data_IF_087422938624
#
_entry.id   IF_087422938624
#
_cell.length_a   1.000
_cell.length_b   1.000
_cell.length_c   1.000
_cell.angle_alpha   90.00
_cell.angle_beta   90.00
_cell.angle_gamma   90.00
#
_symmetry.space_group_name_H-M   'P 1'
#
loop_
_entity.id
_entity.type
_entity.pdbx_description
1 polymer ?
#
# COMPACT_ATOMS: atom_id res chain seq x y z
N UNK A 1 -11.44 -90.43 9.61
CA UNK A 1 -11.50 -89.61 10.38
C UNK A 1 -10.37 -88.11 9.75
N UNK A 2 -10.86 -87.42 8.72
CA UNK A 2 -9.86 -86.26 8.62
C UNK A 2 -11.02 -85.04 9.06
N UNK A 3 -9.84 -84.34 9.94
CA UNK A 3 -10.21 -82.98 10.13
C UNK A 3 -9.72 -81.85 9.15
N UNK A 4 -10.57 -81.12 8.58
CA UNK A 4 -10.54 -80.03 7.86
C UNK A 4 -10.66 -78.86 9.21
N UNK A 5 -9.12 -78.40 8.57
CA UNK A 5 -9.01 -77.43 9.25
C UNK A 5 -9.45 -76.09 8.27
N UNK A 6 -9.86 -74.98 8.95
CA UNK A 6 -10.35 -73.93 8.25
C UNK A 6 -9.74 -72.79 8.62
N UNK A 7 -8.83 -72.33 7.94
CA UNK A 7 -7.93 -71.21 7.68
C UNK A 7 -8.79 -69.95 7.34
N UNK A 8 -9.42 -69.16 9.01
CA UNK A 8 -9.79 -67.61 8.39
C UNK A 8 -8.84 -66.39 8.14
N UNK A 9 -8.50 -66.08 6.31
CA UNK A 9 -7.91 -64.97 6.32
C UNK A 9 -8.53 -63.92 6.80
N UNK A 10 -7.88 -63.22 7.53
CA UNK A 10 -8.07 -61.95 8.61
C UNK A 10 -7.87 -60.84 6.99
N UNK A 11 -8.34 -60.28 6.16
CA UNK A 11 -8.03 -58.78 5.34
C UNK A 11 -8.17 -57.77 6.34
N UNK A 12 -7.26 -57.17 6.43
CA UNK A 12 -6.78 -55.53 7.08
C UNK A 12 -7.33 -54.75 6.06
N UNK A 13 -7.85 -54.29 6.06
CA UNK A 13 -8.59 -53.01 5.31
C UNK A 13 -7.47 -52.00 5.68
N UNK A 14 -6.22 -51.81 5.07
CA UNK A 14 -5.84 -50.52 4.97
C UNK A 14 -6.61 -49.53 4.97
N UNK A 15 -6.69 -48.59 5.85
CA UNK A 15 -7.49 -46.92 5.25
C UNK A 15 -6.36 -46.32 4.95
N UNK A 16 -6.55 -45.80 3.97
CA UNK A 16 -5.83 -44.98 3.68
C UNK A 16 -5.76 -43.65 4.61
N UNK A 17 -4.83 -43.31 4.97
CA UNK A 17 -4.11 -42.21 6.05
C UNK A 17 -4.71 -41.14 5.41
N UNK A 18 -6.19 -40.17 5.78
CA UNK A 18 -6.37 -38.84 5.64
C UNK A 18 -4.98 -38.20 5.85
N UNK A 19 -4.04 -37.68 4.62
CA UNK A 19 -3.30 -36.51 4.42
C UNK A 19 -4.07 -35.45 4.98
N UNK A 20 -3.39 -35.16 5.80
CA UNK A 20 -3.29 -33.45 6.46
C UNK A 20 -3.26 -32.72 4.96
N UNK A 21 -4.48 -31.45 4.79
CA UNK A 21 -4.45 -30.86 3.82
C UNK A 21 -3.75 -29.61 4.55
N UNK A 22 -2.15 -29.23 4.42
CA UNK A 22 -2.02 -27.88 5.01
C UNK A 22 -2.86 -26.60 4.59
N UNK A 23 -3.19 -26.45 5.85
CA UNK A 23 -4.20 -25.87 5.94
C UNK A 23 -3.52 -24.37 5.85
N UNK A 24 -3.79 -23.60 4.44
CA UNK A 24 -3.50 -22.83 4.44
C UNK A 24 -3.63 -21.79 5.78
N UNK A 25 -2.86 -21.00 6.55
CA UNK A 25 -3.30 -19.94 6.83
C UNK A 25 -2.63 -18.57 6.52
N UNK A 26 -3.81 -18.14 5.92
CA UNK A 26 -3.56 -16.35 5.09
C UNK A 26 -3.00 -15.53 6.23
N UNK A 27 -3.41 -15.29 7.25
CA UNK A 27 -2.20 -14.81 8.53
C UNK A 27 -0.89 -15.49 9.16
N UNK A 28 -0.82 -16.26 8.93
CA UNK A 28 0.62 -16.95 9.65
C UNK A 28 2.08 -15.97 9.28
N UNK A 29 1.86 -15.44 8.28
CA UNK A 29 3.10 -14.31 8.00
C UNK A 29 2.85 -12.42 8.46
N UNK A 30 2.05 -12.50 8.78
CA UNK A 30 1.58 -11.11 9.46
C UNK A 30 1.86 -11.31 10.88
N UNK A 31 2.55 -10.25 11.07
CA UNK A 31 2.79 -9.41 12.54
C UNK A 31 1.91 -8.27 12.44
N UNK A 32 1.51 -7.87 13.73
CA UNK A 32 1.05 -6.36 13.72
C UNK A 32 1.54 -5.40 13.77
N UNK A 33 0.89 -4.34 13.38
CA UNK A 33 1.72 -3.41 12.62
C UNK A 33 1.33 -2.11 13.52
N UNK A 34 2.93 -1.59 14.66
CA UNK A 34 1.94 -0.16 15.44
C UNK A 34 1.36 0.86 14.45
N UNK A 35 0.41 1.76 14.69
CA UNK A 35 -0.08 2.57 14.30
C UNK A 35 0.88 3.79 13.55
N UNK A 36 1.52 4.13 12.58
CA UNK A 36 2.29 5.66 12.26
C UNK A 36 1.47 6.58 12.69
N UNK A 37 2.47 7.13 13.85
CA UNK A 37 1.60 8.61 13.72
C UNK A 37 1.65 9.61 12.72
N UNK A 38 1.27 10.93 13.37
CA UNK A 38 0.97 12.01 12.16
C UNK A 38 2.46 12.32 11.74
N UNK A 39 3.22 12.51 10.54
CA UNK A 39 4.70 12.75 10.01
C UNK A 39 4.37 14.30 9.76
N UNK A 40 5.24 14.80 10.04
CA UNK A 40 4.96 16.01 9.99
C UNK A 40 5.67 16.23 8.39
N UNK A 41 5.36 17.12 7.71
CA UNK A 41 5.52 17.82 5.96
C UNK A 41 6.91 18.19 6.18
N UNK A 42 7.81 17.83 5.57
CA UNK A 42 8.82 18.53 4.87
C UNK A 42 9.47 19.85 4.80
N UNK A 43 10.16 20.91 5.42
CA UNK A 43 10.04 21.84 5.26
C UNK A 43 10.54 22.51 3.45
N UNK A 44 9.85 23.34 3.01
CA UNK A 44 9.97 24.10 2.18
C UNK A 44 10.13 25.04 1.62
N UNK A 45 10.67 26.21 1.13
CA UNK A 45 11.26 27.40 0.79
C UNK A 45 10.98 28.12 -0.09
N UNK A 46 10.25 29.41 -0.43
CA UNK A 46 9.66 29.95 -1.42
C UNK A 46 10.85 31.18 -1.93
N UNK A 47 10.80 31.83 -2.37
CA UNK A 47 11.53 33.41 -3.12
C UNK A 47 10.83 34.30 -2.53
N UNK A 48 8.96 34.59 -2.35
CA UNK A 48 8.71 35.46 -1.95
C UNK A 48 7.46 34.91 -0.22
N UNK A 49 7.51 35.84 -0.17
CA UNK A 49 6.80 35.71 0.99
C UNK A 49 4.93 35.03 0.56
N UNK A 50 4.15 36.04 -0.39
CA UNK A 50 3.34 35.28 -0.91
C UNK A 50 2.79 33.60 -1.43
N UNK A 51 4.19 33.47 -2.40
CA UNK A 51 4.47 32.06 -2.24
C UNK A 51 4.94 31.21 -1.52
N UNK A 52 5.52 31.68 -0.52
CA UNK A 52 5.45 30.67 1.08
C UNK A 52 4.03 30.45 1.80
N UNK A 53 3.34 31.54 1.31
CA UNK A 53 2.27 31.15 1.89
C UNK A 53 1.20 30.36 1.36
N UNK A 54 1.39 29.97 -0.05
CA UNK A 54 0.88 29.01 -0.64
C UNK A 54 1.93 27.48 0.05
N UNK A 55 3.04 27.75 -0.08
CA UNK A 55 3.50 26.40 0.50
C UNK A 55 3.22 25.88 2.03
N UNK A 56 2.93 26.99 2.24
CA UNK A 56 2.54 26.79 3.91
C UNK A 56 1.14 26.17 4.15
N UNK A 57 0.36 26.87 3.31
CA UNK A 57 -0.97 26.15 3.13
C UNK A 57 -0.67 24.28 2.84
N UNK A 58 0.31 24.30 1.70
CA UNK A 58 -0.01 23.02 1.30
C UNK A 58 1.06 22.12 2.40
N UNK A 59 1.87 22.33 2.68
CA UNK A 59 2.73 21.53 3.52
C UNK A 59 1.57 21.44 4.88
N UNK A 60 0.33 21.62 5.49
CA UNK A 60 -0.45 21.79 6.49
C UNK A 60 -1.26 20.93 5.68
N UNK A 61 -2.01 21.04 4.40
CA UNK A 61 -2.72 19.94 4.47
C UNK A 61 -2.46 18.51 3.56
N UNK A 62 -0.91 18.52 2.92
CA UNK A 62 -0.26 17.16 3.09
C UNK A 62 -0.42 16.41 4.61
N UNK A 63 0.56 17.12 5.25
CA UNK A 63 0.10 16.44 6.93
C UNK A 63 -1.12 16.27 7.74
N UNK A 64 -2.27 17.21 7.34
CA UNK A 64 -3.70 17.28 7.55
C UNK A 64 -4.35 16.01 6.87
N UNK A 65 -3.99 15.23 5.99
CA UNK A 65 -4.49 14.19 4.59
C UNK A 65 -3.78 12.84 4.85
N UNK A 66 -2.53 13.09 5.80
CA UNK A 66 -1.70 12.06 6.12
C UNK A 66 -0.91 11.14 4.99
N UNK A 67 -0.63 12.02 4.16
CA UNK A 67 0.70 11.62 2.72
C UNK A 67 1.41 11.12 3.43
N UNK A 68 2.25 11.99 4.01
CA UNK A 68 3.37 11.39 4.74
C UNK A 68 2.81 9.54 5.18
N UNK A 69 2.03 9.14 6.11
CA UNK A 69 1.76 7.50 6.44
C UNK A 69 2.20 6.93 5.48
N UNK A 70 1.44 7.06 3.97
CA UNK A 70 1.49 6.02 3.07
C UNK A 70 3.14 6.13 2.44
N UNK A 71 3.84 7.30 2.14
CA UNK A 71 4.37 8.08 0.53
C UNK A 71 5.89 8.47 1.42
N UNK A 72 6.04 7.76 2.69
CA UNK A 72 7.35 7.89 3.14
C UNK A 72 7.79 6.59 3.85
N UNK A 73 8.75 6.19 3.24
CA UNK A 73 9.58 4.82 3.54
C UNK A 73 9.01 4.27 4.90
N UNK A 74 8.97 2.84 5.01
CA UNK A 74 8.84 2.59 6.36
C UNK A 74 7.85 3.04 7.51
N UNK A 75 6.79 3.87 6.71
CA UNK A 75 5.94 4.49 7.70
C UNK A 75 4.65 3.62 7.77
N UNK A 76 4.18 2.86 6.61
CA UNK A 76 2.97 1.95 7.17
C UNK A 76 3.59 0.73 7.99
N UNK A 77 4.50 0.49 8.04
CA UNK A 77 5.10 -0.06 9.47
C UNK A 77 5.57 0.44 10.62
N UNK A 78 5.02 1.49 10.99
CA UNK A 78 5.73 2.06 12.66
C UNK A 78 6.82 2.49 12.49
N UNK A 79 7.82 2.49 10.94
CA UNK A 79 9.18 2.43 11.23
C UNK A 79 9.32 3.55 10.06
N UNK A 80 9.26 4.92 10.10
CA UNK A 80 9.62 5.79 9.10
C UNK A 80 10.80 6.78 9.07
N UNK A 81 10.83 6.63 7.85
CA UNK A 81 12.74 6.82 7.34
C UNK A 81 12.50 8.26 6.92
N UNK A 82 12.90 9.47 7.68
CA UNK A 82 12.64 10.62 7.77
C UNK A 82 13.71 11.37 6.69
N UNK A 83 15.23 10.79 5.79
CA UNK A 83 15.56 10.58 4.92
C UNK A 83 14.82 10.92 3.95
N UNK A 84 13.68 9.99 3.52
CA UNK A 84 12.81 9.83 2.52
C UNK A 84 11.28 10.04 2.98
N UNK A 85 11.52 10.82 3.62
CA UNK A 85 9.74 11.52 3.64
C UNK A 85 9.03 11.78 2.21
N UNK A 86 7.97 11.83 2.25
CA UNK A 86 7.17 11.66 1.17
C UNK A 86 7.78 11.29 -0.12
N UNK A 87 8.92 10.42 -0.13
CA UNK A 87 10.20 10.07 -1.24
C UNK A 87 9.42 8.33 -1.68
N UNK A 88 8.11 8.09 -1.58
CA UNK A 88 7.54 7.18 -1.21
C UNK A 88 7.98 6.04 -0.79
N UNK A 89 7.46 4.43 -0.58
CA UNK A 89 7.37 3.36 0.36
C UNK A 89 7.89 1.86 -0.66
N UNK A 90 8.68 1.08 -0.21
CA UNK A 90 9.36 0.12 -0.52
C UNK A 90 8.20 -1.00 0.42
N UNK A 91 7.75 -0.58 1.12
CA UNK A 91 6.03 -1.52 1.99
C UNK A 91 4.74 -0.94 1.35
N UNK A 92 4.43 -2.64 0.79
CA UNK A 92 3.44 -1.96 -0.37
C UNK A 92 1.81 -2.12 0.39
N UNK A 93 0.70 -1.58 -0.29
CA UNK A 93 -0.75 -1.76 0.33
C UNK A 93 -1.59 -3.14 -0.50
N UNK A 94 -1.40 -4.14 0.06
CA UNK A 94 -2.15 -5.24 -0.67
C UNK A 94 -3.47 -4.36 0.12
N UNK A 95 -4.81 -4.57 -1.37
CA UNK A 95 -5.90 -4.30 -1.85
C UNK A 95 -7.00 -5.15 -2.30
N UNK A 96 -6.27 -6.11 -2.53
CA UNK A 96 -7.34 -7.53 -2.67
C UNK A 96 -7.27 -8.16 -1.20
N UNK A 97 -8.35 -8.95 -0.93
CA UNK A 97 -8.58 -10.18 0.29
C UNK A 97 -7.48 -11.43 0.63
N UNK A 98 -6.54 -10.45 1.35
CA UNK A 98 -5.63 -11.43 1.86
C UNK A 98 -6.05 -13.09 2.58
N UNK A 99 -7.22 -12.71 3.07
CA UNK A 99 -7.71 -14.50 3.49
C UNK A 99 -8.71 -15.03 1.98
N UNK A 100 -8.68 -14.88 1.01
CA UNK A 100 -8.86 -15.44 -0.51
C UNK A 100 -7.86 -15.44 -1.65
N UNK A 101 -6.92 -14.76 -0.92
CA UNK A 101 -5.71 -14.47 -2.53
C UNK A 101 -4.42 -15.02 -1.54
N UNK A 102 -3.61 -15.81 -2.04
CA UNK A 102 -2.23 -16.39 -1.90
C UNK A 102 -1.71 -15.36 -2.07
N UNK A 103 -1.63 -14.83 -3.28
CA UNK A 103 -1.18 -13.64 -4.50
C UNK A 103 -2.14 -12.82 -4.21
N UNK A 104 -2.02 -11.80 -3.08
CA UNK A 104 -2.91 -10.12 -3.50
C UNK A 104 -2.26 -9.20 -4.52
N UNK A 105 -2.95 -8.59 -4.91
CA UNK A 105 -2.61 -7.39 -5.29
C UNK A 105 -1.85 -6.52 -4.35
N UNK A 106 -0.53 -6.00 -5.08
CA UNK A 106 0.23 -4.96 -3.98
C UNK A 106 0.35 -3.55 -4.60
N UNK A 107 0.01 -2.28 -4.07
CA UNK A 107 0.36 -0.87 -4.47
C UNK A 107 1.24 -0.40 -3.71
N UNK A 108 2.60 0.34 -4.19
CA UNK A 108 3.54 0.80 -3.87
C UNK A 108 3.36 2.10 -3.82
N UNK A 109 3.12 2.91 -2.66
CA UNK A 109 3.33 4.25 -2.56
C UNK A 109 4.53 4.78 -3.57
N UNK A 110 4.08 5.71 -4.20
CA UNK A 110 4.89 6.48 -5.51
C UNK A 110 5.73 7.74 -4.65
N UNK A 111 6.69 7.33 -5.07
CA UNK A 111 8.02 9.34 -5.08
C UNK A 111 6.83 10.51 -4.65
N UNK A 112 6.50 10.91 -3.99
CA UNK A 112 5.99 12.34 -4.21
C UNK A 112 6.69 13.75 -4.27
N UNK A 113 8.25 13.62 -4.14
CA UNK A 113 9.27 14.34 -4.44
C UNK A 113 9.62 14.85 -6.01
N UNK A 114 10.20 16.16 -5.85
CA UNK A 114 10.55 16.22 -7.38
C UNK A 114 11.75 15.76 -7.91
N UNK A 115 12.41 14.40 -7.56
CA UNK A 115 12.90 13.64 -8.17
C UNK A 115 12.66 13.56 -9.61
N UNK A 116 13.69 13.79 -10.81
CA UNK A 116 13.12 13.76 -12.26
C UNK A 116 13.18 12.04 -12.38
N UNK A 117 13.52 11.30 -11.72
CA UNK A 117 13.97 10.08 -12.31
C UNK A 117 13.06 9.05 -11.70
N UNK A 118 13.05 9.16 -10.50
CA UNK A 118 11.58 8.19 -9.46
C UNK A 118 10.95 8.85 -9.05
N UNK A 119 10.85 10.44 -9.38
CA UNK A 119 9.55 11.13 -8.52
C UNK A 119 8.76 12.14 -9.27
N UNK A 120 8.29 13.53 -9.01
CA UNK A 120 7.21 14.09 -9.96
C UNK A 120 7.74 15.17 -10.68
N UNK A 121 9.23 14.98 -10.40
CA UNK A 121 10.12 16.38 -10.77
C UNK A 121 9.75 16.78 -12.42
N UNK A 122 9.47 15.82 -13.39
CA UNK A 122 8.96 15.85 -14.83
C UNK A 122 7.31 16.33 -14.99
N UNK A 123 6.84 16.12 -13.87
CA UNK A 123 5.34 16.65 -13.58
C UNK A 123 5.11 18.18 -13.33
N UNK A 124 3.65 18.35 -14.11
CA UNK A 124 3.46 19.78 -14.53
C UNK A 124 2.41 20.12 -13.45
N UNK A 125 2.38 21.04 -12.60
CA UNK A 125 1.47 21.39 -11.28
C UNK A 125 0.06 20.59 -12.05
N UNK A 126 -0.72 20.80 -12.84
CA UNK A 126 -2.10 20.28 -13.36
C UNK A 126 -2.23 18.96 -13.12
N UNK A 127 -0.60 18.35 -13.92
CA UNK A 127 -0.50 16.86 -13.81
C UNK A 127 -0.90 16.11 -12.19
N UNK A 128 -0.01 16.83 -11.37
CA UNK A 128 -0.48 16.40 -9.97
C UNK A 128 -1.59 16.88 -9.28
N UNK A 129 -2.21 17.57 -9.65
CA UNK A 129 -3.27 18.16 -9.12
C UNK A 129 -4.58 17.15 -9.45
N UNK A 130 -4.11 16.38 -10.62
CA UNK A 130 -5.10 15.99 -11.83
C UNK A 130 -5.03 13.89 -11.15
N UNK A 131 -3.98 14.06 -10.53
CA UNK A 131 -3.31 13.00 -9.79
C UNK A 131 -4.08 12.69 -8.67
N UNK A 132 -3.88 13.68 -7.97
CA UNK A 132 -4.50 13.67 -6.27
C UNK A 132 -5.70 13.97 -6.65
N UNK A 133 -6.67 14.41 -7.15
CA UNK A 133 -8.00 14.49 -7.46
C UNK A 133 -8.97 13.10 -7.96
N UNK A 134 -8.23 13.12 -8.89
CA UNK A 134 -8.39 11.72 -9.99
C UNK A 134 -8.35 10.52 -10.03
N UNK A 135 -7.00 10.22 -10.07
CA UNK A 135 -5.95 9.70 -9.37
C UNK A 135 -6.03 8.87 -10.58
N UNK A 136 -5.22 10.06 -11.61
CA UNK A 136 -4.96 9.77 -12.93
C UNK A 136 -3.48 10.59 -13.15
N UNK A 137 -2.20 9.07 -13.44
CA UNK A 137 -0.81 10.13 -13.58
C UNK A 137 -0.19 11.15 -14.84
N UNK A 138 0.47 11.32 -14.96
CA UNK A 138 1.22 11.87 -16.10
C UNK A 138 0.71 11.48 -17.36
N UNK A 139 0.65 10.35 -17.63
CA UNK A 139 0.62 9.64 -18.63
C UNK A 139 -0.86 9.43 -19.36
N UNK A 140 -1.48 9.71 -18.44
CA UNK A 140 -3.31 9.56 -18.47
C UNK A 140 -3.48 8.17 -17.87
N UNK A 141 -3.23 7.24 -17.36
CA UNK A 141 -3.50 6.47 -16.84
C UNK A 141 -3.95 6.41 -15.29
N UNK A 142 -5.64 5.60 -15.65
CA UNK A 142 -6.09 5.45 -14.27
C UNK A 142 -5.15 4.83 -13.55
N UNK A 143 -4.86 5.33 -11.99
CA UNK A 143 -4.35 4.05 -10.85
C UNK A 143 -5.16 3.63 -10.32
N UNK A 144 -4.76 2.45 -9.06
CA UNK A 144 -5.24 1.42 -8.54
C UNK A 144 -5.86 2.59 -7.24
N UNK A 145 -7.37 1.95 -6.89
CA UNK A 145 -8.03 2.89 -6.02
C UNK A 145 -8.23 2.54 -4.90
N UNK A 146 -6.52 2.88 -4.25
CA UNK A 146 -6.08 2.63 -2.70
C UNK A 146 -6.16 4.23 -2.00
N UNK A 147 -5.58 5.19 -3.08
CA UNK A 147 -6.09 6.62 -2.49
C UNK A 147 -7.36 6.89 -2.30
N UNK A 148 -7.89 7.94 -0.87
CA UNK A 148 -9.35 8.22 -1.05
C UNK A 148 -9.71 9.18 -2.25
N UNK A 149 -9.71 9.31 -3.40
CA UNK A 149 -10.29 9.90 -3.58
C UNK A 149 -11.40 10.33 -4.22
N UNK A 150 -12.37 9.43 -3.76
CA UNK A 150 -13.42 9.85 -3.67
C UNK A 150 -13.92 11.08 -2.60
N UNK A 151 -13.51 11.88 -1.74
CA UNK A 151 -12.52 12.49 -0.73
C UNK A 151 -11.82 13.58 -1.67
N UNK A 152 -10.76 13.38 -2.16
CA UNK A 152 -10.08 14.00 -2.46
C UNK A 152 -10.64 15.47 -3.96
N UNK A 153 -11.82 14.44 -4.40
CA UNK A 153 -12.17 15.59 -5.52
C UNK A 153 -13.07 16.56 -4.88
N UNK A 154 -13.40 16.38 -3.40
CA UNK A 154 -13.64 17.33 -2.91
C UNK A 154 -13.50 18.79 -2.50
N UNK A 155 -11.80 18.57 -2.51
CA UNK A 155 -10.91 19.67 -2.24
C UNK A 155 -11.06 20.31 -2.76
N UNK A 156 -11.19 21.96 -2.50
CA UNK A 156 -11.16 22.97 -2.89
C UNK A 156 -9.86 23.45 -4.30
N UNK A 157 -10.29 24.31 -5.14
CA UNK A 157 -8.58 24.71 -6.32
C UNK A 157 -8.11 24.75 -5.36
N UNK A 158 -8.30 25.76 -4.78
CA UNK A 158 -6.96 26.65 -3.96
C UNK A 158 -5.68 25.43 -3.20
N UNK A 159 -6.92 24.44 -2.67
CA UNK A 159 -5.87 23.59 -1.95
C UNK A 159 -5.81 22.98 -2.46
N UNK A 160 -6.24 22.03 -3.37
CA UNK A 160 -5.22 21.08 -4.61
C UNK A 160 -4.12 21.51 -5.17
N UNK A 161 -4.38 22.99 -5.36
CA UNK A 161 -2.82 23.83 -5.93
C UNK A 161 -1.94 24.15 -4.74
N UNK A 162 -2.01 24.25 -3.76
CA UNK A 162 -1.88 24.46 -2.62
C UNK A 162 -0.72 23.16 -2.12
N UNK A 163 -1.09 21.88 -2.36
CA UNK A 163 -0.56 20.78 -2.45
C UNK A 163 0.43 20.72 -2.95
N UNK A 164 -0.15 20.78 -4.49
CA UNK A 164 1.00 20.78 -5.85
C UNK A 164 1.92 21.55 -5.89
N UNK A 165 2.01 22.42 -5.50
CA UNK A 165 3.14 23.55 -5.22
C UNK A 165 4.06 23.15 -4.27
N UNK A 166 3.66 22.69 -3.07
CA UNK A 166 4.68 22.29 -2.39
C UNK A 166 4.83 21.07 -2.37
N UNK A 167 4.25 20.20 -2.78
CA UNK A 167 5.29 18.90 -3.37
C UNK A 167 6.14 19.30 -4.23
N UNK A 168 5.79 19.97 -5.36
CA UNK A 168 6.73 20.16 -6.70
C UNK A 168 8.16 21.45 -6.11
N UNK A 169 8.08 22.27 -4.61
CA UNK A 169 8.83 22.50 -4.19
C UNK A 169 9.65 22.17 -2.90
N UNK A 170 9.82 20.82 -2.64
CA UNK A 170 10.04 20.08 -2.15
C UNK A 170 11.70 19.64 -2.57
N UNK A 171 12.62 19.88 -1.46
CA UNK A 171 14.44 18.50 -2.10
C UNK A 171 13.88 17.49 -2.75
N UNK A 172 14.60 17.34 -4.34
CA UNK A 172 14.50 16.12 -4.84
C UNK A 172 15.39 14.89 -4.19
N UNK A 173 14.20 13.91 -4.03
CA UNK A 173 15.09 12.95 -3.30
C UNK A 173 15.05 11.33 -4.29
N UNK A 174 16.07 10.70 -4.09
CA UNK A 174 16.08 9.94 -5.47
C UNK A 174 15.36 8.18 -4.53
N UNK A 175 14.47 8.07 -4.96
CA UNK A 175 13.91 6.63 -4.17
C UNK A 175 12.91 6.31 -5.39
N UNK A 176 13.62 5.06 -5.43
CA UNK A 176 12.54 4.11 -6.57
C UNK A 176 11.71 3.07 -5.85
N UNK A 177 10.99 3.19 -5.85
CA UNK A 177 9.91 2.38 -5.25
C UNK A 177 9.52 0.85 -5.89
N UNK A 178 9.35 -0.56 -5.42
CA UNK A 178 9.03 -1.32 -6.21
C UNK A 178 7.67 -0.76 -7.41
N UNK A 179 7.83 -1.70 -8.26
CA UNK A 179 6.74 -2.02 -9.36
C UNK A 179 5.12 -2.26 -8.46
N UNK A 180 3.95 -2.20 -8.80
CA UNK A 180 3.09 -2.28 -8.50
C UNK A 180 2.84 -4.35 -9.17
N UNK A 181 2.33 -5.10 -7.86
CA UNK A 181 2.11 -6.43 -7.93
C UNK A 181 1.00 -6.64 -8.66
N UNK A 182 0.18 -7.57 -9.77
CA UNK A 182 -0.96 -7.68 -10.12
C UNK A 182 -1.26 -9.15 -9.02
N UNK A 183 -2.61 -9.03 -9.10
CA UNK A 183 -3.39 -10.18 -8.27
C UNK A 183 -2.96 -11.61 -8.72
N UNK A 184 -2.82 -12.41 -8.29
CA UNK A 184 -2.37 -13.65 -8.74
C UNK A 184 -1.08 -13.94 -9.44
N UNK A 185 -0.29 -12.81 -9.22
CA UNK A 185 1.12 -12.77 -9.18
C UNK A 185 2.16 -12.77 -8.14
N UNK A 186 3.07 -13.78 -7.85
CA UNK A 186 3.83 -14.32 -6.96
C UNK A 186 4.96 -12.78 -6.69
N UNK A 187 5.08 -12.17 -5.55
CA UNK A 187 6.14 -11.22 -5.53
C UNK A 187 6.72 -11.82 -4.16
N UNK A 188 8.06 -12.55 -4.56
CA UNK A 188 9.37 -12.96 -3.77
C UNK A 188 9.63 -11.53 -3.10
N UNK A 189 9.81 -11.52 -1.78
CA UNK A 189 10.27 -10.57 -0.84
C UNK A 189 9.16 -9.36 -0.66
N UNK A 190 8.37 -9.59 -1.52
CA UNK A 190 7.50 -7.91 -1.30
C UNK A 190 7.04 -8.07 0.30
N UNK A 191 7.09 -6.81 0.66
CA UNK A 191 6.85 -6.40 2.24
C UNK A 191 5.49 -5.57 1.70
N UNK A 192 4.29 -5.53 2.78
CA UNK A 192 3.27 -5.09 2.27
C UNK A 192 2.27 -4.79 3.86
N UNK A 193 1.36 -4.17 3.91
CA UNK A 193 0.52 -4.10 4.94
C UNK A 193 -1.14 -4.39 4.22
N UNK A 194 -1.64 -5.02 5.16
CA UNK A 194 -3.00 -5.03 4.79
C UNK A 194 -4.15 -4.26 5.81
N UNK A 195 -4.85 -3.71 5.22
CA UNK A 195 -5.88 -2.32 5.76
C UNK A 195 -7.09 -3.32 5.57
N UNK A 196 -7.86 -3.54 7.26
CA UNK A 196 -8.92 -3.74 7.87
C UNK A 196 -9.34 -5.04 6.59
N UNK A 197 -9.24 -6.32 7.76
CA UNK A 197 -10.43 -7.28 7.02
C UNK A 197 -11.48 -6.86 7.96
N UNK A 198 -12.70 -6.61 7.04
CA UNK A 198 -14.09 -6.66 7.84
C UNK A 198 -14.64 -8.20 7.08
N UNK A 199 -14.68 -8.79 9.09
CA UNK A 199 -15.25 -10.26 9.12
C UNK A 199 -17.10 -9.85 9.51
N UNK A 200 -18.35 -10.28 8.88
CA UNK A 200 -19.99 -10.08 9.35
C UNK A 200 -20.20 -11.45 10.16
N UNK A 201 -20.29 -11.50 11.30
CA UNK A 201 -20.70 -11.82 12.32
C UNK A 201 -21.64 -13.09 11.63
N UNK A 202 -22.62 -12.54 10.70
CA UNK A 202 -23.43 -13.61 10.24
C UNK A 202 -23.05 -14.23 9.06
N UNK A 203 -21.94 -14.35 8.66
CA UNK A 203 -21.28 -15.17 7.95
C UNK A 203 -20.52 -16.33 8.13
N UNK A 204 -20.94 -17.09 9.99
CA UNK A 204 -20.33 -17.88 10.53
C UNK A 204 -21.34 -18.96 10.96
N UNK A 205 -22.38 -18.80 10.88
CA UNK A 205 -23.16 -20.29 10.36
C UNK A 205 -22.54 -21.07 9.65
#
# INVERSE_FOLDING_TARGET
MRRSVLVTALCLALVPGAQAQDTYDPLEDYEPVASAGVLEAPKAVAETADAQAVIDQGAYLVELLGCGACHTDGALIGQPNYDRALAGSSVGIAFSNPLKDAFPSIVYPANLTPDKETGIGNWTEAQVRRAIQHGVDAEGNQQLPVMPWGAYRKLKESDVTAIASYLLSLEPVSHRVPDNVMRGKPAEGARYVHFGVYMSRDAAE
#
